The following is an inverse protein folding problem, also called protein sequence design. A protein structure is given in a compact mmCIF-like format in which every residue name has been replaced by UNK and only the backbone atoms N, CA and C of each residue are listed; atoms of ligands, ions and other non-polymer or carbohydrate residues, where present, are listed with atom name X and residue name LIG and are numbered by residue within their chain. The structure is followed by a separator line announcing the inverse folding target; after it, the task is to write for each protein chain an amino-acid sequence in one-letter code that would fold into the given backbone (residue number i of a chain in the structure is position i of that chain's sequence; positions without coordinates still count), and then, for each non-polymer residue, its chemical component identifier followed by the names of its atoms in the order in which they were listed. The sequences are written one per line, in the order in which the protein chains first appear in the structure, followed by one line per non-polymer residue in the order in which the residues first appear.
data_IF_718162116085
#
_entry.id   IF_718162116085
#
_cell.length_a   1.000
_cell.length_b   1.000
_cell.length_c   1.000
_cell.angle_alpha   90.00
_cell.angle_beta   90.00
_cell.angle_gamma   90.00
#
_symmetry.space_group_name_H-M   'P 1'
#
loop_
_entity.id
_entity.type
_entity.pdbx_description
1 polymer ?
#
# COMPACT_ATOMS: atom_id res chain seq x y z
N UNK A 1 -32.43 27.67 -15.40
CA UNK A 1 -31.83 26.66 -15.96
C UNK A 1 -31.15 25.54 -14.73
N UNK A 2 -31.68 24.68 -14.67
CA UNK A 2 -30.68 24.01 -13.15
C UNK A 2 -29.83 22.88 -14.12
N UNK A 3 -28.93 23.11 -14.10
CA UNK A 3 -27.80 21.92 -14.78
C UNK A 3 -28.55 20.31 -14.10
N UNK A 4 -28.32 19.42 -14.88
CA UNK A 4 -28.94 18.15 -14.58
C UNK A 4 -27.61 17.37 -13.58
N UNK A 5 -27.94 16.46 -12.86
CA UNK A 5 -27.00 15.75 -11.59
C UNK A 5 -25.74 15.15 -12.32
N UNK A 6 -26.11 15.10 -13.33
CA UNK A 6 -25.12 14.45 -14.59
C UNK A 6 -23.97 15.40 -15.05
N UNK A 7 -24.36 16.79 -15.19
CA UNK A 7 -23.46 17.76 -15.98
C UNK A 7 -22.99 18.89 -14.45
N UNK A 8 -23.12 18.51 -13.40
CA UNK A 8 -22.17 19.23 -12.10
C UNK A 8 -20.91 18.12 -12.17
N UNK A 9 -20.52 17.09 -12.93
CA UNK A 9 -19.58 16.08 -12.79
C UNK A 9 -18.99 16.76 -13.86
N UNK A 10 -18.55 17.69 -14.40
CA UNK A 10 -17.58 17.86 -14.94
C UNK A 10 -16.32 18.21 -14.53
N UNK A 11 -15.21 17.09 -14.83
CA UNK A 11 -14.33 17.07 -14.98
C UNK A 11 -13.01 18.43 -14.19
N UNK A 12 -12.66 18.13 -13.13
CA UNK A 12 -11.30 18.78 -13.26
C UNK A 12 -10.15 18.28 -12.71
N UNK A 13 -9.46 17.88 -13.30
CA UNK A 13 -7.94 17.21 -13.83
C UNK A 13 -7.62 15.69 -12.65
N UNK A 14 -7.51 14.46 -13.81
CA UNK A 14 -7.40 13.29 -12.82
C UNK A 14 -6.14 12.90 -12.30
N UNK A 15 -5.28 13.99 -11.72
CA UNK A 15 -4.18 13.62 -11.22
C UNK A 15 -4.38 13.43 -9.63
N UNK A 16 -3.61 12.41 -9.21
CA UNK A 16 -3.45 12.55 -7.46
C UNK A 16 -1.76 13.43 -7.10
N UNK A 17 -1.49 14.10 -5.98
CA UNK A 17 -0.93 14.53 -5.59
C UNK A 17 0.11 13.47 -5.45
N UNK A 18 1.02 12.70 -6.79
CA UNK A 18 1.95 12.01 -6.35
C UNK A 18 2.99 12.58 -6.14
N UNK A 19 3.39 11.70 -4.74
CA UNK A 19 4.57 11.67 -3.79
C UNK A 19 5.44 10.52 -4.42
N UNK A 20 5.47 10.15 -5.88
CA UNK A 20 6.59 9.46 -6.53
C UNK A 20 7.78 10.16 -6.78
N UNK A 21 8.14 11.08 -6.24
CA UNK A 21 9.09 11.91 -6.59
C UNK A 21 10.36 11.44 -6.82
N UNK A 22 10.55 10.89 -5.41
CA UNK A 22 11.84 10.04 -5.53
C UNK A 22 11.87 8.43 -7.08
N UNK A 23 10.62 8.19 -6.94
CA UNK A 23 10.19 7.20 -8.20
C UNK A 23 10.31 7.88 -9.43
N UNK A 24 9.98 9.30 -9.56
CA UNK A 24 10.34 9.78 -11.04
C UNK A 24 11.57 10.59 -10.94
N UNK A 25 12.27 10.86 -9.94
CA UNK A 25 13.51 11.14 -9.92
C UNK A 25 14.74 9.81 -10.44
N UNK A 26 14.03 8.54 -10.12
CA UNK A 26 14.74 7.28 -11.22
C UNK A 26 15.45 7.29 -11.83
N UNK A 27 13.82 7.83 -12.69
CA UNK A 27 14.12 8.20 -14.39
C UNK A 27 14.88 8.92 -14.93
N UNK A 28 14.93 10.47 -14.25
CA UNK A 28 15.83 11.41 -14.67
C UNK A 28 17.81 11.18 -14.53
N UNK A 29 17.58 10.40 -13.27
CA UNK A 29 18.86 10.03 -12.87
C UNK A 29 19.58 8.61 -12.83
N UNK A 30 18.45 7.65 -14.33
CA UNK A 30 19.55 6.38 -14.64
C UNK A 30 20.72 6.18 -15.03
N UNK A 31 21.65 7.53 -15.61
CA UNK A 31 22.79 6.86 -15.78
C UNK A 31 24.01 7.40 -14.83
N UNK A 32 23.21 7.89 -13.53
CA UNK A 32 24.17 7.92 -12.15
C UNK A 32 23.57 6.85 -11.16
N UNK A 33 23.11 5.64 -11.47
CA UNK A 33 22.42 4.81 -10.62
C UNK A 33 22.36 3.16 -11.26
N UNK A 34 22.46 2.84 -12.85
CA UNK A 34 22.48 1.73 -12.97
C UNK A 34 23.50 1.03 -12.84
N UNK A 35 24.68 1.52 -12.75
CA UNK A 35 25.98 0.81 -12.28
C UNK A 35 25.58 0.27 -10.67
N UNK A 36 24.86 0.57 -9.55
CA UNK A 36 24.37 0.22 -8.33
C UNK A 36 24.20 -1.01 -8.13
N UNK A 37 25.08 -1.68 -7.22
CA UNK A 37 25.07 -3.22 -7.28
C UNK A 37 23.96 -3.12 -5.51
N UNK A 38 23.59 -4.09 -5.15
CA UNK A 38 22.83 -4.15 -3.82
C UNK A 38 24.46 -4.18 -2.63
N UNK A 39 25.26 -4.44 -3.09
CA UNK A 39 26.44 -4.62 -2.45
C UNK A 39 27.16 -2.79 -2.26
N UNK A 40 26.42 -2.24 -3.34
CA UNK A 40 27.19 -0.82 -3.11
C UNK A 40 26.11 0.02 -2.38
N UNK A 41 24.81 -0.79 -2.33
CA UNK A 41 23.60 0.20 -1.70
C UNK A 41 23.70 -0.15 0.11
N UNK A 42 24.19 -1.20 0.31
CA UNK A 42 24.42 -0.99 1.60
C UNK A 42 25.45 -0.64 2.83
N UNK A 43 26.18 -0.05 1.87
CA UNK A 43 27.52 0.25 2.46
C UNK A 43 27.27 1.58 3.00
N UNK A 44 27.59 1.67 4.22
CA UNK A 44 27.63 2.92 4.88
C UNK A 44 27.91 4.34 4.20
N UNK A 45 28.61 3.92 3.52
CA UNK A 45 29.79 5.12 2.92
C UNK A 45 28.98 5.78 1.45
N UNK A 46 27.93 5.12 0.92
CA UNK A 46 27.81 5.51 -0.17
C UNK A 46 26.86 6.96 -0.36
N UNK A 47 26.72 7.59 -1.32
CA UNK A 47 25.93 9.19 -1.07
C UNK A 47 24.28 8.62 -0.64
N UNK A 48 23.78 9.55 0.21
CA UNK A 48 21.89 9.13 0.25
C UNK A 48 21.16 9.28 -0.58
N UNK A 49 21.69 10.16 -1.52
CA UNK A 49 20.52 10.22 -2.67
C UNK A 49 20.80 9.08 -3.91
N UNK A 50 21.85 8.74 -3.82
CA UNK A 50 22.34 7.58 -5.05
C UNK A 50 21.69 5.84 -4.10
N UNK A 51 21.95 5.90 -2.62
CA UNK A 51 21.13 4.89 -1.71
C UNK A 51 19.81 4.72 -2.04
N UNK A 52 19.21 5.91 -2.00
CA UNK A 52 17.65 6.06 -2.13
C UNK A 52 17.01 5.90 -3.50
N UNK A 53 17.89 6.37 -4.88
CA UNK A 53 17.67 6.19 -6.28
C UNK A 53 17.80 4.92 -6.39
N UNK A 54 19.08 4.36 -6.29
CA UNK A 54 19.54 3.06 -6.05
C UNK A 54 18.78 1.97 -5.72
N UNK A 55 18.12 1.95 -4.62
CA UNK A 55 16.90 1.29 -3.69
C UNK A 55 15.48 1.13 -4.51
N UNK A 56 15.36 2.40 -4.89
CA UNK A 56 14.15 2.51 -5.74
C UNK A 56 14.37 2.14 -6.90
N UNK A 57 15.02 1.83 -7.90
CA UNK A 57 15.04 1.78 -9.16
C UNK A 57 15.17 0.28 -9.15
N UNK A 58 16.50 -0.44 -7.83
CA UNK A 58 15.97 -2.50 -8.04
C UNK A 58 14.98 -2.21 -7.47
N UNK A 59 13.83 -1.91 -6.74
CA UNK A 59 12.54 -1.96 -6.79
C UNK A 59 11.70 -2.15 -7.99
N UNK A 60 11.36 -0.95 -8.75
CA UNK A 60 11.16 -0.85 -9.63
C UNK A 60 11.57 -2.02 -10.92
N UNK A 61 12.63 -2.65 -11.14
CA UNK A 61 13.30 -3.46 -11.86
C UNK A 61 12.60 -5.26 -11.66
N UNK A 62 12.76 -5.27 -10.00
CA UNK A 62 11.94 -6.62 -9.78
C UNK A 62 10.10 -6.62 -9.97
N UNK A 63 9.43 -5.24 -9.73
CA UNK A 63 8.13 -5.33 -9.60
C UNK A 63 7.64 -5.24 -10.61
N UNK A 64 6.63 -6.09 -10.97
CA UNK A 64 5.83 -6.76 -12.36
C UNK A 64 5.35 -5.26 -12.70
N UNK A 65 4.68 -4.61 -12.35
CA UNK A 65 4.17 -3.35 -12.40
C UNK A 65 5.11 -2.02 -12.62
N UNK A 66 6.65 -2.18 -12.40
CA UNK A 66 7.53 -1.29 -12.69
C UNK A 66 7.00 -0.44 -14.03
N UNK A 67 6.86 -0.82 -15.21
CA UNK A 67 6.52 -0.12 -16.04
C UNK A 67 5.16 1.27 -16.26
N UNK A 68 4.61 0.48 -15.33
CA UNK A 68 3.27 1.44 -15.33
C UNK A 68 2.80 2.01 -14.34
N UNK A 69 4.07 1.94 -12.75
CA UNK A 69 4.18 2.85 -12.10
C UNK A 69 3.35 4.06 -11.25
N UNK A 70 3.22 5.02 -12.54
CA UNK A 70 2.42 6.13 -12.62
C UNK A 70 0.87 5.72 -12.05
N UNK A 71 0.67 4.48 -12.88
CA UNK A 71 -0.93 3.84 -12.99
C UNK A 71 -1.31 3.67 -10.91
N UNK A 72 -0.11 3.23 -9.94
CA UNK A 72 -0.11 2.34 -9.15
C UNK A 72 0.18 2.85 -8.18
N UNK A 73 1.20 3.63 -8.33
CA UNK A 73 1.99 4.65 -7.11
C UNK A 73 1.59 5.74 -6.62
N UNK A 74 1.28 6.29 -5.54
CA UNK A 74 0.69 7.22 -5.02
C UNK A 74 1.84 7.63 -3.93
N UNK A 75 3.00 6.76 -3.36
CA UNK A 75 4.05 7.20 -2.57
C UNK A 75 5.17 5.98 -3.53
N UNK A 76 6.91 6.31 -2.65
CA UNK A 76 7.76 5.64 -3.01
C UNK A 76 7.73 3.98 -2.77
N UNK A 77 8.23 3.34 -3.79
CA UNK A 77 8.35 1.93 -3.50
C UNK A 77 9.18 1.83 -2.22
N UNK A 78 9.95 2.52 -2.05
CA UNK A 78 11.24 2.26 -0.44
C UNK A 78 10.01 2.44 0.70
N UNK A 79 9.18 2.97 0.40
CA UNK A 79 8.61 3.03 1.41
C UNK A 79 7.35 2.29 2.01
N UNK A 80 6.75 1.19 0.71
CA UNK A 80 5.77 0.56 0.97
C UNK A 80 6.88 -1.22 1.41
N UNK A 81 8.12 -1.01 0.56
CA UNK A 81 8.97 -2.04 1.04
C UNK A 81 9.53 -2.09 2.64
N UNK A 82 9.79 -0.72 2.59
CA UNK A 82 9.99 -0.41 4.27
C UNK A 82 8.96 -0.95 5.55
N UNK A 83 7.50 -0.63 5.14
CA UNK A 83 6.60 -1.15 5.96
C UNK A 83 6.35 -2.72 5.66
N UNK A 84 6.73 -3.27 4.27
CA UNK A 84 6.48 -4.52 4.94
C UNK A 84 7.11 -5.45 5.10
N UNK A 85 8.61 -4.87 5.73
CA UNK A 85 9.53 -5.11 6.50
C UNK A 85 9.14 -5.30 7.87
N UNK A 86 8.24 -4.36 8.08
CA UNK A 86 8.17 -4.64 9.77
C UNK A 86 6.88 -5.66 9.61
N UNK A 87 5.92 -5.43 8.70
CA UNK A 87 4.45 -6.37 8.47
C UNK A 87 4.89 -7.37 8.73
N UNK A 88 6.27 -8.15 8.27
CA UNK A 88 6.36 -9.55 7.79
C UNK A 88 6.98 -10.08 9.35
N UNK A 89 7.21 -10.03 10.45
CA UNK A 89 7.22 -10.08 11.78
C UNK A 89 5.87 -10.74 11.95
N UNK A 90 4.90 -9.60 11.76
CA UNK A 90 3.22 -9.92 12.65
C UNK A 90 2.50 -11.21 11.45
N UNK A 91 3.16 -11.31 9.83
CA UNK A 91 2.15 -11.87 9.09
C UNK A 91 3.47 -12.75 8.22
N UNK A 92 2.77 -14.20 7.78
CA UNK A 92 2.92 -14.99 7.32
C UNK A 92 2.84 -14.86 5.91
N UNK A 93 1.55 -14.57 5.44
CA UNK A 93 1.07 -14.17 3.68
C UNK A 93 0.26 -13.38 3.41
N UNK A 94 0.26 -12.74 2.56
CA UNK A 94 -0.74 -11.49 2.01
C UNK A 94 -1.72 -12.33 1.05
N UNK A 95 -3.24 -11.67 1.65
CA UNK A 95 -4.21 -11.70 0.38
C UNK A 95 -4.38 -10.19 -0.56
N UNK A 96 -4.76 -10.22 -1.77
CA UNK A 96 -4.85 -9.34 -2.37
C UNK A 96 -6.57 -9.02 -2.35
N UNK A 97 -7.12 -8.27 -1.73
CA UNK A 97 -8.77 -8.42 -1.57
C UNK A 97 -9.34 -7.77 -3.11
N UNK A 98 -8.53 -7.13 -3.78
CA UNK A 98 -8.74 -6.98 -5.47
C UNK A 98 -7.39 -7.06 -6.26
N UNK A 99 -8.06 -7.21 -7.71
CA UNK A 99 -7.47 -7.05 -8.42
C UNK A 99 -6.18 -6.04 -8.47
N UNK A 100 -6.75 -4.46 -8.61
CA UNK A 100 -6.58 -3.53 -8.52
C UNK A 100 -4.94 -3.49 -6.90
N UNK A 101 -5.59 -4.03 -5.57
CA UNK A 101 -4.45 -4.16 -4.99
C UNK A 101 -3.26 -5.51 -5.03
N UNK A 102 -3.56 -6.10 -6.19
CA UNK A 102 -1.89 -6.63 -6.69
C UNK A 102 -0.73 -6.14 -6.92
N UNK A 103 -0.99 -4.67 -7.29
CA UNK A 103 0.92 -3.85 -6.83
C UNK A 103 1.07 -3.88 -5.58
N UNK A 104 0.30 -4.02 -4.81
CA UNK A 104 0.60 -3.42 -3.47
C UNK A 104 1.25 -4.90 -2.76
N UNK A 105 0.26 -5.58 -3.08
CA UNK A 105 0.69 -7.55 -2.55
C UNK A 105 1.65 -8.09 -3.61
N UNK A 106 2.30 -7.62 -4.52
CA UNK A 106 3.56 -8.02 -5.47
C UNK A 106 4.68 -7.58 -4.56
N UNK A 107 4.38 -5.65 -3.63
CA UNK A 107 5.47 -5.26 -3.05
C UNK A 107 5.99 -6.22 -1.92
N UNK A 108 5.07 -6.72 -0.97
CA UNK A 108 5.43 -7.36 0.11
C UNK A 108 5.83 -9.24 -0.48
N UNK A 109 5.70 -9.12 -1.37
CA UNK A 109 6.36 -10.77 -1.92
C UNK A 109 7.51 -10.48 -2.31
N UNK A 110 7.95 -9.39 -2.42
CA UNK A 110 9.52 -8.71 -2.72
C UNK A 110 10.27 -8.77 -1.83
N UNK A 111 9.53 -8.46 -0.99
CA UNK A 111 10.29 -8.21 0.86
C UNK A 111 10.36 -9.58 1.29
N UNK A 112 9.46 -10.79 0.92
CA UNK A 112 9.76 -12.09 1.46
C UNK A 112 8.26 -12.82 2.08
N UNK A 113 7.31 -11.89 1.46
CA UNK A 113 5.93 -12.25 2.27
C UNK A 113 5.94 -13.48 1.44
N UNK A 114 4.91 -14.76 1.73
CA UNK A 114 4.38 -15.11 0.84
C UNK A 114 2.78 -14.18 0.33
N UNK A 115 2.92 -14.36 -1.18
CA UNK A 115 1.52 -14.26 -1.81
C UNK A 115 0.28 -15.09 -2.54
N UNK A 116 -0.25 -15.24 -1.43
CA UNK A 116 -1.80 -15.87 -2.44
C UNK A 116 -2.53 -14.87 -2.87
N UNK A 117 -2.34 -15.25 -4.41
CA UNK A 117 -3.27 -14.72 -5.14
C UNK A 117 -4.81 -15.46 -4.85
N UNK A 118 -5.25 -14.68 -3.98
CA UNK A 118 -6.76 -15.19 -4.01
C UNK A 118 -7.57 -14.18 -5.16
N UNK A 119 -8.14 -15.19 -6.01
CA UNK A 119 -8.49 -14.48 -6.88
C UNK A 119 -10.29 -14.36 -6.07
N UNK A 120 -10.54 -13.33 -5.75
CA UNK A 120 -11.60 -13.02 -5.92
C UNK A 120 -12.91 -12.56 -7.17
N UNK A 121 -13.07 -14.03 -7.42
CA UNK A 121 -13.36 -13.90 -9.24
C UNK A 121 -14.43 -13.06 -10.10
N UNK A 122 -15.27 -12.59 -9.01
CA UNK A 122 -16.76 -12.03 -9.10
C UNK A 122 -16.66 -10.67 -8.39
N UNK A 123 -16.18 -9.77 -8.02
CA UNK A 123 -15.65 -8.61 -7.51
C UNK A 123 -17.00 -7.42 -8.75
N UNK A 124 -16.41 -7.86 -9.77
CA UNK A 124 -17.12 -6.99 -11.14
C UNK A 124 -18.75 -7.86 -11.45
N UNK A 125 -19.01 -8.96 -10.88
CA UNK A 125 -20.05 -9.63 -11.21
C UNK A 125 -21.26 -9.77 -10.54
N UNK A 126 -20.80 -9.54 -8.89
CA UNK A 126 -21.38 -9.05 -7.86
C UNK A 126 -20.60 -8.86 -6.38
N UNK A 127 -20.40 -7.67 -6.53
CA UNK A 127 -20.07 -6.60 -5.80
C UNK A 127 -20.67 -7.04 -3.99
N UNK A 128 -21.79 -7.65 -3.88
CA UNK A 128 -22.61 -8.15 -2.69
C UNK A 128 -21.68 -9.08 -2.11
N UNK A 129 -21.21 -10.16 -2.54
CA UNK A 129 -20.81 -11.30 -2.04
C UNK A 129 -19.81 -12.29 -2.30
N UNK A 130 -18.64 -11.63 -2.08
CA UNK A 130 -17.33 -11.70 -2.76
C UNK A 130 -17.10 -13.71 -2.14
N UNK A 131 -17.05 -14.60 -3.15
CA UNK A 131 -16.72 -15.73 -2.75
C UNK A 131 -15.25 -16.18 -3.30
N UNK A 132 -14.73 -16.90 -2.26
CA UNK A 132 -13.00 -17.28 -2.07
C UNK A 132 -13.18 -19.00 -2.65
N UNK A 133 -12.16 -18.88 -3.84
CA UNK A 133 -12.02 -20.08 -4.31
C UNK A 133 -11.34 -21.36 -3.15
N UNK A 134 -11.97 -22.41 -3.53
CA UNK A 134 -11.19 -23.56 -2.47
C UNK A 134 -9.40 -23.94 -2.31
N UNK A 135 -8.86 -23.28 -2.72
CA UNK A 135 -7.78 -23.22 -2.66
C UNK A 135 -7.04 -22.72 -1.03
N UNK A 136 -7.84 -21.61 -0.66
CA UNK A 136 -7.32 -21.36 0.99
C UNK A 136 -7.44 -21.90 2.22
N UNK A 137 -7.97 -22.89 2.06
CA UNK A 137 -7.78 -23.91 3.44
C UNK A 137 -6.44 -23.77 3.91
N UNK A 138 -4.99 -24.31 2.87
CA UNK A 138 -3.34 -24.27 2.97
C UNK A 138 -3.29 -22.62 4.32
N UNK A 139 -4.01 -21.76 4.20
CA UNK A 139 -4.21 -20.56 5.21
C UNK A 139 -4.36 -20.38 6.31
N UNK A 140 -4.88 -21.76 6.52
CA UNK A 140 -5.57 -21.68 8.08
C UNK A 140 -4.79 -21.62 9.28
N UNK A 141 -3.36 -22.04 8.97
CA UNK A 141 -2.14 -22.28 10.02
C UNK A 141 -1.28 -20.65 9.68
N UNK A 142 -2.13 -20.04 8.88
CA UNK A 142 -0.81 -18.91 8.60
C UNK A 142 -1.88 -17.34 9.08
N UNK A 143 -0.43 -16.62 9.77
CA UNK A 143 -1.17 -15.14 10.43
C UNK A 143 -1.58 -14.25 8.46
N UNK A 144 -2.34 -13.67 8.46
CA UNK A 144 -2.93 -13.30 6.60
C UNK A 144 -2.81 -11.81 7.11
N UNK A 145 -2.80 -10.89 6.44
CA UNK A 145 -2.60 -9.90 6.19
C UNK A 145 -3.24 -9.54 4.49
N UNK A 146 -4.75 -8.71 4.83
CA UNK A 146 -5.34 -8.30 3.68
C UNK A 146 -4.81 -7.05 3.09
N UNK A 147 -4.24 -7.08 1.91
CA UNK A 147 -3.65 -5.74 1.30
C UNK A 147 -5.53 -5.62 0.54
N UNK A 148 -5.31 -4.14 0.46
CA UNK A 148 -6.09 -3.20 -0.28
C UNK A 148 -5.53 -2.27 -0.90
N UNK A 149 -5.97 -1.72 -2.24
CA UNK A 149 -5.61 -0.12 -2.65
C UNK A 149 -6.09 1.05 -1.82
N UNK A 150 -7.20 0.87 -1.58
CA UNK A 150 -8.00 1.86 -1.03
C UNK A 150 -8.95 1.71 -0.38
N UNK A 151 -9.42 2.08 0.97
CA UNK A 151 -10.54 2.24 1.36
C UNK A 151 -12.05 2.88 1.04
N UNK A 152 -12.40 2.61 0.20
CA UNK A 152 -14.00 3.25 -0.52
C UNK A 152 -14.87 1.94 0.19
N UNK A 153 -15.27 2.93 1.05
CA UNK A 153 -16.63 2.89 1.69
C UNK A 153 -18.03 1.90 1.25
N UNK A 154 -17.53 0.84 0.78
CA UNK A 154 -17.70 -0.50 0.00
C UNK A 154 -18.65 -1.71 1.17
N UNK A 155 -17.84 -1.70 1.92
CA UNK A 155 -18.10 -2.86 2.80
C UNK A 155 -17.14 -3.93 2.92
N UNK A 156 -16.28 -3.78 1.26
CA UNK A 156 -15.39 -4.93 0.78
C UNK A 156 -14.46 -5.56 1.53
N UNK A 157 -13.69 -4.53 2.51
CA UNK A 157 -12.58 -5.14 3.11
C UNK A 157 -13.01 -5.94 4.49
N UNK A 158 -14.61 -5.70 4.40
CA UNK A 158 -15.26 -6.88 5.84
C UNK A 158 -15.64 -7.73 5.36
N UNK A 159 -16.37 -7.51 4.21
CA UNK A 159 -17.18 -8.86 3.72
C UNK A 159 -15.61 -9.99 3.56
N UNK A 160 -14.68 -9.93 2.89
CA UNK A 160 -13.13 -9.93 2.54
C UNK A 160 -12.56 -10.55 3.54
N UNK A 161 -12.93 -9.90 5.19
CA UNK A 161 -12.69 -10.40 6.50
C UNK A 161 -13.51 -12.04 7.25
N UNK A 162 -14.59 -11.27 6.70
CA UNK A 162 -15.42 -12.04 7.07
C UNK A 162 -15.32 -13.26 6.75
N UNK A 163 -15.72 -13.47 5.29
CA UNK A 163 -15.38 -14.87 4.33
C UNK A 163 -14.04 -15.65 4.94
N UNK A 164 -12.84 -15.10 5.07
CA UNK A 164 -11.80 -15.65 5.33
C UNK A 164 -11.64 -16.14 7.23
N UNK A 165 -12.57 -15.59 8.02
CA UNK A 165 -13.17 -15.90 9.28
C UNK A 165 -13.69 -16.90 9.43
N UNK A 166 -14.78 -17.00 8.55
CA UNK A 166 -16.00 -17.95 8.50
C UNK A 166 -14.83 -19.37 7.72
N UNK A 167 -14.29 -19.28 7.53
CA UNK A 167 -12.85 -20.34 6.37
C UNK A 167 -12.24 -20.52 7.97
N UNK A 168 -12.01 -20.41 9.06
CA UNK A 168 -11.18 -20.39 9.87
C UNK A 168 -9.90 -19.30 9.64
N UNK A 169 -9.32 -18.69 8.69
CA UNK A 169 -8.74 -18.37 8.26
C UNK A 169 -8.23 -17.06 9.52
N UNK A 170 -6.60 -16.98 10.19
CA UNK A 170 -6.41 -15.67 10.78
C UNK A 170 -6.16 -14.28 9.88
N UNK A 171 -6.79 -13.83 9.55
CA UNK A 171 -6.92 -12.11 9.07
C UNK A 171 -7.06 -11.53 9.63
N UNK A 172 -6.24 -10.96 10.79
CA UNK A 172 -6.53 -9.73 11.47
C UNK A 172 -6.04 -8.80 11.38
N UNK A 173 -5.27 -8.69 10.35
CA UNK A 173 -4.85 -7.47 9.77
C UNK A 173 -4.94 -6.83 8.53
N UNK A 174 -5.05 -5.70 8.48
CA UNK A 174 -5.15 -5.37 6.53
C UNK A 174 -4.27 -4.23 6.73
N UNK A 175 -3.38 -3.60 5.31
CA UNK A 175 -2.02 -3.15 4.58
C UNK A 175 -2.94 -2.39 3.55
N UNK A 176 -3.24 -0.99 3.86
CA UNK A 176 -4.06 -0.41 2.69
C UNK A 176 -2.89 0.62 1.67
N UNK A 177 -2.60 0.33 0.28
CA UNK A 177 -1.77 1.03 -0.57
C UNK A 177 -1.75 2.28 -0.39
N UNK A 178 -2.91 3.05 -0.73
CA UNK A 178 -2.65 4.59 -1.06
C UNK A 178 -2.62 5.65 0.68
N UNK A 179 -1.75 6.10 0.47
CA UNK A 179 -1.27 7.21 1.55
C UNK A 179 -1.78 8.25 1.83
N UNK A 180 -2.75 9.27 0.53
CA UNK A 180 -3.23 10.29 0.81
C UNK A 180 -4.53 10.35 0.00
N UNK A 181 -5.65 11.19 -0.09
CA UNK A 181 -6.51 11.19 0.24
C UNK A 181 -6.98 12.43 -0.55
N UNK A 182 -6.39 13.34 -1.55
CA UNK A 182 -6.76 14.78 -1.81
C UNK A 182 -7.64 14.72 -2.87
N UNK A 183 -9.18 13.81 -2.55
CA UNK A 183 -10.13 14.17 -3.29
C UNK A 183 -11.41 15.10 -2.25
N UNK A 184 -10.25 15.51 -1.07
CA UNK A 184 -11.19 16.41 0.07
C UNK A 184 -10.60 18.01 -0.89
N UNK A 185 -10.76 18.18 -1.96
CA UNK A 185 -10.39 19.58 -2.34
C UNK A 185 -11.23 20.42 -1.35
N UNK A 186 -11.14 21.01 -0.11
CA UNK A 186 -11.77 21.55 0.74
C UNK A 186 -12.94 21.38 0.49
N UNK A 187 -14.26 20.47 -0.42
CA UNK A 187 -15.11 20.06 0.39
C UNK A 187 -15.08 18.84 1.32
N UNK A 188 -15.95 18.96 2.12
CA UNK A 188 -16.52 18.14 3.29
C UNK A 188 -16.99 16.93 2.75
N UNK A 189 -16.87 15.54 2.50
CA UNK A 189 -17.67 14.58 1.88
C UNK A 189 -18.63 14.25 2.44
N UNK A 190 -19.28 14.24 1.23
CA UNK A 190 -21.02 13.61 1.94
C UNK A 190 -21.22 12.23 1.58
N UNK A 191 -22.13 11.36 2.56
CA UNK A 191 -22.25 10.28 2.25
C UNK A 191 -23.79 10.37 2.62
N UNK A 192 -24.58 10.04 1.61
CA UNK A 192 -26.18 9.65 1.54
C UNK A 192 -26.77 10.58 2.31
N UNK A 193 -26.01 12.50 1.48
CA UNK A 193 -26.30 13.82 1.75
C UNK A 193 -26.00 14.40 3.63
N UNK A 194 -25.21 13.07 4.66
CA UNK A 194 -24.36 13.65 5.55
C UNK A 194 -23.37 13.63 5.25
N UNK A 195 -22.98 14.53 6.03
CA UNK A 195 -21.62 15.51 6.30
C UNK A 195 -20.34 14.27 6.73
N UNK A 196 -19.87 13.18 5.64
CA UNK A 196 -18.59 12.49 6.09
C UNK A 196 -17.69 13.32 7.13
N UNK A 197 -17.90 13.08 8.39
CA UNK A 197 -16.61 13.37 8.75
C UNK A 197 -15.43 12.55 9.06
N UNK A 198 -14.67 12.69 7.99
CA UNK A 198 -13.63 12.02 7.60
C UNK A 198 -12.22 12.53 8.50
N UNK A 199 -12.07 12.40 9.72
CA UNK A 199 -10.73 12.33 10.68
C UNK A 199 -9.37 12.06 10.20
N UNK A 200 -8.80 12.96 9.37
CA UNK A 200 -7.44 12.74 8.89
C UNK A 200 -6.99 11.87 9.47
N UNK A 201 -6.49 10.63 8.67
CA UNK A 201 -5.55 8.87 8.93
C UNK A 201 -4.42 9.57 9.21
N UNK A 202 -4.01 10.69 9.52
CA UNK A 202 -2.82 11.11 10.23
C UNK A 202 -2.87 11.98 11.77
N UNK A 203 -2.37 11.30 12.41
CA UNK A 203 -2.00 11.79 13.74
C UNK A 203 -0.33 12.20 13.59
N UNK A 204 0.19 13.07 13.43
CA UNK A 204 1.72 13.08 13.36
C UNK A 204 2.31 12.34 14.31
N UNK A 205 2.72 11.30 14.60
CA UNK A 205 3.30 10.17 15.30
C UNK A 205 4.58 10.53 14.72
N UNK A 206 5.55 10.89 15.74
CA UNK A 206 6.76 11.28 15.78
C UNK A 206 7.83 10.45 14.65
N UNK A 207 8.79 10.83 14.39
CA UNK A 207 10.25 10.63 13.79
C UNK A 207 10.19 9.60 12.87
N UNK A 208 9.18 8.48 12.58
CA UNK A 208 9.11 7.19 11.84
C UNK A 208 9.34 7.23 10.74
N UNK A 209 9.95 6.24 9.97
CA UNK A 209 9.48 5.89 8.59
C UNK A 209 9.20 4.52 8.32
N UNK A 210 7.93 4.23 7.95
CA UNK A 210 8.04 2.94 7.40
C UNK A 210 6.52 2.25 7.54
N UNK A 211 6.13 1.61 8.97
CA UNK A 211 4.94 1.51 8.87
C UNK A 211 3.88 2.46 10.05
N UNK A 212 2.54 2.56 9.79
CA UNK A 212 1.55 3.41 10.82
C UNK A 212 0.59 2.63 11.15
N UNK A 213 0.34 2.36 11.97
CA UNK A 213 -1.20 2.33 12.79
C UNK A 213 -2.00 3.26 12.59
N UNK A 214 -3.28 2.64 11.68
CA UNK A 214 -4.22 3.85 11.57
C UNK A 214 -5.03 3.45 13.11
N UNK A 215 -4.93 4.38 13.71
CA UNK A 215 -5.05 4.31 15.53
C UNK A 215 -6.30 5.36 15.93
N UNK A 216 -7.66 5.60 14.83
CA UNK A 216 -8.76 6.54 15.05
C UNK A 216 -9.65 6.35 13.79
N UNK A 217 -9.83 4.94 14.43
CA UNK A 217 -11.04 4.02 13.40
C UNK A 217 -12.34 4.26 14.08
N UNK A 218 -12.91 5.52 14.73
CA UNK A 218 -13.81 5.80 15.70
C UNK A 218 -14.73 6.68 14.82
N UNK A 219 -14.48 6.97 13.16
CA UNK A 219 -15.31 7.75 12.68
C UNK A 219 -15.18 7.22 11.01
N UNK A 220 -15.10 6.09 10.71
CA UNK A 220 -16.01 5.16 9.60
C UNK A 220 -17.05 4.84 10.18
N UNK A 221 -18.57 5.23 9.23
CA UNK A 221 -19.45 4.46 9.89
C UNK A 221 -19.71 3.44 10.67
N UNK A 222 -20.13 3.61 12.16
CA UNK A 222 -19.72 2.73 13.38
C UNK A 222 -20.76 1.07 12.45
N UNK A 223 -19.07 0.21 12.65
CA UNK A 223 -19.87 -1.05 11.98
C UNK A 223 -19.77 -1.67 10.62
N UNK A 224 -18.91 -0.69 9.95
CA UNK A 224 -18.09 -0.77 8.88
C UNK A 224 -16.75 -1.84 8.65
N UNK A 225 -16.30 -1.93 9.88
CA UNK A 225 -15.07 -2.86 10.17
C UNK A 225 -15.49 -3.60 11.33
N UNK A 226 -14.60 -4.55 11.07
CA UNK A 226 -14.47 -5.45 12.38
C UNK A 226 -13.56 -4.92 13.32
N UNK A 227 -13.72 -4.50 15.01
CA UNK A 227 -13.04 -3.87 15.79
C UNK A 227 -11.76 -4.94 15.89
N UNK A 228 -11.62 -5.89 15.51
CA UNK A 228 -10.84 -6.83 16.10
C UNK A 228 -9.54 -6.70 14.53
N UNK A 229 -9.94 -6.03 13.63
CA UNK A 229 -9.37 -5.70 12.52
C UNK A 229 -7.83 -4.45 12.73
N UNK A 230 -6.97 -5.33 12.71
CA UNK A 230 -5.87 -3.92 12.69
C UNK A 230 -5.67 -3.19 11.09
N UNK A 231 -5.75 -1.66 10.99
CA UNK A 231 -5.40 -1.25 9.76
C UNK A 231 -3.98 -0.86 9.58
N UNK A 232 -3.03 -0.60 8.83
CA UNK A 232 -1.61 -0.06 8.28
C UNK A 232 -1.84 0.65 6.77
N UNK A 233 -1.02 1.53 7.14
CA UNK A 233 -0.61 2.04 5.55
C UNK A 233 1.04 2.65 5.88
N UNK A 234 1.50 2.69 4.66
CA UNK A 234 2.52 3.33 4.45
C UNK A 234 2.83 5.00 5.44
N UNK A 235 4.01 5.55 5.60
CA UNK A 235 4.22 6.76 5.81
C UNK A 235 4.93 7.36 4.54
N UNK A 236 4.37 7.13 3.77
CA UNK A 236 4.40 8.19 2.20
C UNK A 236 5.70 9.20 2.35
N UNK A 237 5.98 9.73 3.19
CA UNK A 237 6.69 11.53 3.32
C UNK A 237 8.45 10.69 3.18
N UNK A 238 8.98 10.38 2.43
CA UNK A 238 10.28 10.85 1.71
C UNK A 238 10.70 11.57 1.02
N UNK A 239 12.11 12.04 1.34
CA UNK A 239 12.80 13.12 0.49
C UNK A 239 14.18 12.78 0.73
N UNK A 240 14.89 13.03 -0.32
CA UNK A 240 16.34 12.56 -0.89
C UNK A 240 17.20 13.06 -0.16
N UNK A 241 16.83 14.22 0.83
CA UNK A 241 18.12 14.76 1.66
C UNK A 241 18.04 14.33 3.17
N UNK A 242 16.81 13.73 3.38
CA UNK A 242 16.02 13.22 5.21
C UNK A 242 17.42 11.96 5.52
N UNK A 243 17.96 12.33 6.41
CA UNK A 243 18.30 11.13 7.39
C UNK A 243 17.21 9.41 7.07
N UNK A 244 16.07 9.96 7.63
CA UNK A 244 15.09 8.79 7.70
C UNK A 244 15.08 8.24 6.56
N UNK A 245 14.75 8.80 4.70
CA UNK A 245 14.63 8.22 3.55
C UNK A 245 15.68 7.26 3.29
N UNK A 246 16.99 7.96 3.44
CA UNK A 246 18.34 6.96 3.44
C UNK A 246 18.28 5.79 4.33
N UNK A 247 17.92 6.24 5.84
CA UNK A 247 17.58 4.44 6.62
C UNK A 247 16.40 3.56 5.83
N UNK A 248 15.57 4.15 5.58
CA UNK A 248 14.55 3.29 4.67
C UNK A 248 15.20 2.39 3.69
N UNK A 249 15.74 3.09 2.85
CA UNK A 249 16.30 2.75 2.01
C UNK A 249 17.52 1.60 2.16
N UNK A 250 18.32 1.80 3.20
CA UNK A 250 19.70 0.84 3.33
C UNK A 250 18.56 -0.35 4.17
N UNK A 251 17.73 -0.04 4.57
CA UNK A 251 16.64 -1.33 5.23
C UNK A 251 16.33 -2.13 4.42
N UNK A 252 15.70 -1.07 3.38
CA UNK A 252 15.21 -2.05 2.45
C UNK A 252 16.40 -2.78 1.26
N UNK A 253 17.16 -2.24 0.69
CA UNK A 253 18.64 -2.79 0.25
C UNK A 253 19.14 -3.91 0.95
N UNK A 254 19.63 -4.15 2.47
CA UNK A 254 19.61 -5.30 3.54
C UNK A 254 18.62 -5.98 2.60
N UNK A 255 17.56 -5.98 3.20
CA UNK A 255 16.51 -7.00 2.94
C UNK A 255 16.60 -7.82 1.75
N UNK A 256 16.46 -6.91 0.69
CA UNK A 256 16.91 -7.25 -0.54
C UNK A 256 17.87 -7.93 -1.09
N UNK A 257 18.93 -8.17 -0.46
CA UNK A 257 20.34 -8.20 -0.57
C UNK A 257 20.39 -9.98 0.05
N UNK A 258 19.44 -10.28 1.41
CA UNK A 258 19.20 -11.57 2.28
C UNK A 258 18.94 -12.27 0.93
N UNK A 259 17.57 -11.60 0.76
CA UNK A 259 16.47 -12.16 -0.19
C UNK A 259 17.02 -12.85 -1.72
N UNK A 260 18.04 -12.47 -2.06
CA UNK A 260 18.69 -12.44 -3.35
C UNK A 260 19.55 -13.58 -3.19
N UNK A 261 19.85 -14.01 -1.90
CA UNK A 261 21.00 -14.95 -1.98
C UNK A 261 20.42 -16.35 -1.57
N UNK A 262 18.84 -16.57 -1.53
CA UNK A 262 18.06 -17.60 -1.04
C UNK A 262 17.52 -18.31 -2.62
#
# INVERSE_FOLDING_TARGET
MIKSHSERLKIVSDKPLKNPDITSRVFQNLNKIKNLTLDNLVDINIDKERRILGTEARLLAQWKYGAEWKEHLDAPLIAHADAAIDLKKEYDCTIAATEKSFPYAEILKIMGMEMCPVDFISMEKDKNNPKVKEKIEKLREKRVLIVDREFITTGLLKKVYEELRNKGINANGAYLGISNWEQLNGETPYLNGKLARLHCFWEHIGSGLGLMRITNCDVYKKGLLPKELKLYSVNGKLYLDKPNANQAARRVAINLKKISII
#
